data_IF_612005352208
#
_entry.id   IF_612005352208
#
_cell.length_a   1.000
_cell.length_b   1.000
_cell.length_c   1.000
_cell.angle_alpha   90.00
_cell.angle_beta   90.00
_cell.angle_gamma   90.00
#
_symmetry.space_group_name_H-M   'P 1'
#
loop_
_entity.id
_entity.type
_entity.pdbx_description
1 polymer ?
#
# COMPACT_ATOMS: atom_id res chain seq x y z
N UNK A 1 -45.82 -75.12 4.44
CA UNK A 1 -45.88 -74.95 3.13
C UNK A 1 -44.57 -75.24 2.39
N UNK A 2 -43.25 -74.72 3.13
CA UNK A 2 -41.68 -75.19 2.79
C UNK A 2 -41.30 -76.25 3.02
N UNK A 3 -42.26 -77.32 3.13
CA UNK A 3 -41.70 -79.10 3.37
C UNK A 3 -41.07 -79.55 2.56
N UNK A 4 -39.50 -80.11 2.48
CA UNK A 4 -38.53 -80.81 1.61
C UNK A 4 -38.21 -80.03 0.43
N UNK A 5 -38.20 -78.58 0.65
CA UNK A 5 -37.81 -77.49 -0.43
C UNK A 5 -36.14 -76.76 0.54
N UNK A 6 -35.16 -76.77 -0.06
CA UNK A 6 -33.53 -76.49 0.02
C UNK A 6 -33.46 -74.86 -0.51
N UNK A 7 -34.77 -74.16 -0.73
CA UNK A 7 -34.20 -72.32 -1.17
C UNK A 7 -34.56 -71.68 0.00
N UNK A 8 -34.03 -70.35 -0.08
CA UNK A 8 -33.61 -69.22 0.93
C UNK A 8 -35.29 -68.94 1.72
N UNK A 9 -36.06 -69.29 1.03
CA UNK A 9 -37.44 -69.33 1.73
C UNK A 9 -37.53 -70.51 2.95
N UNK A 10 -37.44 -71.25 2.59
CA UNK A 10 -37.23 -72.82 3.20
C UNK A 10 -36.55 -72.73 4.44
N UNK A 11 -35.15 -71.89 4.33
CA UNK A 11 -34.45 -72.20 5.37
C UNK A 11 -34.64 -71.10 6.44
N UNK A 12 -35.21 -69.54 6.31
CA UNK A 12 -35.97 -68.95 7.32
C UNK A 12 -37.27 -69.06 7.83
N UNK A 13 -38.18 -69.83 6.84
CA UNK A 13 -39.73 -70.54 7.59
C UNK A 13 -40.65 -69.33 6.86
N UNK A 14 -40.11 -68.31 5.65
CA UNK A 14 -41.21 -67.84 5.23
C UNK A 14 -42.19 -67.47 4.08
N UNK A 15 -43.02 -66.96 4.42
CA UNK A 15 -44.28 -66.88 2.87
C UNK A 15 -43.95 -66.49 1.68
N UNK A 16 -42.51 -65.95 1.61
CA UNK A 16 -42.15 -65.32 0.42
C UNK A 16 -40.69 -64.77 0.40
N UNK A 17 -39.62 -64.82 -0.46
CA UNK A 17 -38.54 -64.15 -0.26
C UNK A 17 -38.50 -62.59 -1.13
N UNK A 18 -38.17 -62.06 -0.33
CA UNK A 18 -37.38 -60.57 -0.51
C UNK A 18 -36.37 -60.11 -0.66
N UNK A 19 -35.87 -59.48 -1.53
CA UNK A 19 -34.85 -58.83 -2.36
C UNK A 19 -33.90 -58.32 -0.80
N UNK A 20 -32.78 -58.00 -0.61
CA UNK A 20 -31.82 -57.54 0.38
C UNK A 20 -31.06 -56.34 -0.71
N UNK A 21 -31.94 -55.19 0.23
CA UNK A 21 -31.80 -53.57 -0.41
C UNK A 21 -30.09 -52.93 -0.80
N UNK A 22 -29.41 -53.75 0.54
CA UNK A 22 -27.33 -53.54 1.08
C UNK A 22 -26.63 -54.52 -0.42
N UNK A 23 -27.24 -55.23 -0.63
CA UNK A 23 -26.28 -55.95 -1.59
C UNK A 23 -26.62 -55.90 -2.90
N UNK A 24 -27.26 -55.59 -3.37
CA UNK A 24 -27.71 -55.21 -4.72
C UNK A 24 -28.50 -56.50 -5.47
N UNK A 25 -28.53 -56.58 -6.63
CA UNK A 25 -28.21 -58.08 -7.98
C UNK A 25 -27.27 -58.60 -8.16
N UNK A 26 -27.06 -60.01 -8.61
CA UNK A 26 -25.32 -60.31 -8.81
C UNK A 26 -24.92 -59.90 -10.37
N UNK A 27 -26.39 -59.01 -11.02
CA UNK A 27 -25.62 -58.25 -11.91
C UNK A 27 -25.81 -56.45 -11.60
N UNK A 28 -25.90 -56.11 -10.82
CA UNK A 28 -25.95 -54.78 -10.64
C UNK A 28 -25.80 -54.92 -8.62
N UNK A 29 -24.25 -55.00 -8.19
CA UNK A 29 -23.95 -55.20 -6.80
C UNK A 29 -24.07 -53.53 -5.85
N UNK A 30 -24.33 -53.77 -5.29
CA UNK A 30 -24.47 -52.17 -4.73
C UNK A 30 -23.04 -51.75 -4.90
N UNK A 31 -22.87 -50.47 -5.14
CA UNK A 31 -21.08 -49.75 -5.43
C UNK A 31 -20.96 -49.06 -4.14
N UNK A 32 -19.66 -49.91 -3.45
CA UNK A 32 -19.22 -49.41 -2.49
C UNK A 32 -19.04 -47.97 -2.37
N UNK A 33 -19.15 -47.11 -1.11
CA UNK A 33 -18.49 -45.38 -1.41
C UNK A 33 -18.12 -45.09 -2.33
N UNK A 34 -18.22 -43.98 -3.12
CA UNK A 34 -17.57 -43.36 -4.15
C UNK A 34 -17.42 -41.89 -3.17
N UNK A 35 -16.15 -41.22 -3.76
CA UNK A 35 -15.85 -39.89 -3.01
C UNK A 35 -17.03 -38.97 -3.55
N UNK A 36 -17.27 -38.20 -2.72
CA UNK A 36 -18.31 -37.35 -2.87
C UNK A 36 -17.96 -35.95 -2.93
N UNK A 37 -18.90 -35.58 -4.34
CA UNK A 37 -18.63 -34.81 -5.20
C UNK A 37 -18.79 -33.25 -4.32
N UNK A 38 -17.73 -33.03 -3.67
CA UNK A 38 -17.73 -31.55 -2.70
C UNK A 38 -17.77 -30.28 -3.33
N UNK A 39 -18.68 -29.18 -2.85
CA UNK A 39 -18.70 -28.23 -3.33
C UNK A 39 -17.31 -27.41 -3.83
N UNK A 40 -16.87 -26.94 -4.77
CA UNK A 40 -15.89 -26.22 -5.36
C UNK A 40 -15.32 -25.23 -4.93
N UNK A 41 -16.30 -24.19 -3.89
CA UNK A 41 -15.60 -23.58 -3.39
C UNK A 41 -15.14 -24.06 -1.88
N UNK A 42 -14.91 -25.85 -1.63
CA UNK A 42 -14.17 -25.85 -1.09
C UNK A 42 -12.47 -26.11 -1.51
N UNK A 43 -12.26 -26.10 -2.90
CA UNK A 43 -11.41 -26.70 -3.62
C UNK A 43 -11.10 -25.48 -4.32
N UNK A 44 -9.72 -24.70 -4.10
CA UNK A 44 -9.27 -23.93 -4.73
C UNK A 44 -8.66 -22.63 -4.35
N UNK A 45 -7.54 -21.61 -4.69
CA UNK A 45 -7.18 -20.83 -4.21
C UNK A 45 -8.19 -19.72 -3.55
N UNK A 46 -7.88 -18.77 -2.94
CA UNK A 46 -9.02 -17.79 -1.85
C UNK A 46 -8.38 -16.08 -2.42
N UNK A 47 -9.41 -15.73 -2.38
CA UNK A 47 -9.21 -14.05 -2.75
C UNK A 47 -8.07 -13.63 -1.91
N UNK A 48 -7.65 -13.01 -2.05
CA UNK A 48 -5.93 -12.16 -1.77
C UNK A 48 -6.27 -11.16 -0.95
N UNK A 49 -6.12 -10.94 0.35
CA UNK A 49 -6.28 -9.04 1.06
C UNK A 49 -5.41 -9.05 1.17
N UNK A 50 -5.43 -7.76 0.86
CA UNK A 50 -3.86 -6.84 1.19
C UNK A 50 -4.08 -6.55 3.17
N UNK A 51 -3.41 -6.74 4.51
CA UNK A 51 -3.49 -6.07 5.21
C UNK A 51 -2.95 -4.84 5.26
N UNK A 52 -3.10 -3.65 6.50
CA UNK A 52 -2.64 -2.51 6.40
C UNK A 52 -0.62 -2.54 6.77
N UNK A 53 -0.17 -1.57 6.34
CA UNK A 53 1.16 -2.12 6.11
C UNK A 53 1.72 -1.26 7.15
N UNK A 54 2.51 -1.17 8.18
CA UNK A 54 3.25 -0.39 9.25
C UNK A 54 4.38 0.68 8.58
N UNK A 55 4.26 1.57 9.40
CA UNK A 55 5.87 2.28 8.99
C UNK A 55 5.09 4.00 8.28
N UNK A 56 6.32 4.46 7.66
CA UNK A 56 6.42 5.80 7.18
C UNK A 56 7.02 6.17 5.37
N UNK A 57 7.11 4.94 4.87
CA UNK A 57 7.03 4.88 3.49
C UNK A 57 5.79 5.59 2.65
N UNK A 58 6.49 6.04 0.90
CA UNK A 58 5.48 6.43 0.58
C UNK A 58 4.46 5.38 -0.05
N UNK A 59 5.02 4.25 -0.38
CA UNK A 59 4.15 3.02 -0.58
C UNK A 59 3.09 2.56 0.33
N UNK A 60 3.24 3.21 1.12
CA UNK A 60 1.88 3.34 2.78
C UNK A 60 0.86 4.17 1.93
N UNK A 61 0.74 5.05 1.62
CA UNK A 61 -0.21 6.16 1.18
C UNK A 61 -0.98 5.80 0.28
N UNK A 62 -2.04 5.98 0.21
CA UNK A 62 -3.08 5.60 -1.19
C UNK A 62 -2.39 5.73 -2.13
N UNK A 63 -1.81 7.25 -2.39
CA UNK A 63 -0.70 7.11 -3.73
C UNK A 63 0.72 7.01 -3.40
N UNK A 64 0.57 5.74 -4.61
CA UNK A 64 2.22 5.52 -4.64
C UNK A 64 3.28 6.86 -4.67
N UNK A 65 2.47 7.84 -5.39
CA UNK A 65 3.51 8.82 -5.66
C UNK A 65 3.54 9.99 -4.43
N UNK A 66 4.69 10.62 -4.30
CA UNK A 66 5.00 11.41 -2.88
C UNK A 66 5.20 12.59 -4.01
N UNK A 67 4.38 13.68 -4.20
CA UNK A 67 4.43 14.49 -4.70
C UNK A 67 5.55 15.80 -4.19
N UNK A 68 6.59 16.49 -4.37
CA UNK A 68 6.94 17.55 -3.64
C UNK A 68 7.19 18.72 -4.21
N UNK A 69 6.83 19.78 -3.83
CA UNK A 69 6.66 20.96 -4.87
C UNK A 69 8.05 21.77 -5.43
N UNK A 70 9.01 21.42 -4.57
CA UNK A 70 10.53 21.86 -5.77
C UNK A 70 10.89 20.98 -5.91
N UNK A 71 10.54 19.54 -6.54
CA UNK A 71 10.83 18.78 -7.53
C UNK A 71 11.76 19.28 -8.75
N UNK A 72 11.29 20.12 -9.13
CA UNK A 72 11.40 20.58 -10.88
C UNK A 72 12.14 21.80 -10.77
N UNK A 73 11.96 22.59 -9.45
CA UNK A 73 12.23 23.89 -9.15
C UNK A 73 13.57 24.17 -8.72
N UNK A 74 14.89 24.56 -9.47
CA UNK A 74 16.10 24.69 -9.33
C UNK A 74 16.36 25.65 -7.62
N UNK A 75 17.23 25.19 -7.22
CA UNK A 75 17.35 26.18 -6.09
C UNK A 75 18.44 26.93 -6.66
N UNK A 76 18.45 28.10 -5.95
CA UNK A 76 18.51 29.41 -5.78
C UNK A 76 18.81 30.39 -4.61
N UNK A 77 19.87 30.38 -4.76
CA UNK A 77 20.84 31.40 -3.10
C UNK A 77 20.16 32.12 -3.17
N UNK A 78 20.62 33.40 -4.40
CA UNK A 78 20.53 34.59 -4.56
C UNK A 78 19.73 35.15 -5.67
N UNK A 79 19.24 35.78 -5.98
CA UNK A 79 18.65 36.56 -6.85
C UNK A 79 19.54 37.53 -7.95
N UNK A 80 20.04 37.62 -8.95
CA UNK A 80 21.23 37.93 -9.57
C UNK A 80 20.47 39.27 -10.66
N UNK A 81 21.14 40.15 -9.77
CA UNK A 81 19.81 41.71 -10.43
C UNK A 81 20.81 41.81 -11.52
N UNK A 82 21.75 41.29 -11.71
CA UNK A 82 22.75 41.54 -13.35
C UNK A 82 21.56 40.35 -14.41
N UNK A 83 21.01 39.85 -14.05
CA UNK A 83 19.95 38.68 -14.76
C UNK A 83 18.53 39.82 -15.42
N UNK A 84 18.60 40.34 -14.23
CA UNK A 84 17.17 41.15 -14.33
C UNK A 84 16.72 42.50 -14.90
N UNK A 85 18.07 43.16 -14.93
CA UNK A 85 18.31 44.51 -15.13
C UNK A 85 19.13 44.47 -16.38
N UNK A 86 19.15 44.94 -17.59
CA UNK A 86 20.08 45.27 -18.66
C UNK A 86 21.16 46.15 -18.55
N UNK A 87 21.17 47.49 -17.43
CA UNK A 87 22.40 48.09 -17.67
C UNK A 87 21.77 48.56 -16.16
N UNK A 88 22.92 48.89 -15.22
CA UNK A 88 22.78 50.02 -13.95
C UNK A 88 22.32 51.29 -14.07
N UNK A 89 21.45 51.77 -13.51
CA UNK A 89 21.34 53.41 -13.84
C UNK A 89 22.22 54.04 -13.18
N UNK A 90 22.75 55.01 -14.17
CA UNK A 90 23.52 56.20 -13.19
C UNK A 90 23.09 57.08 -12.63
N UNK A 91 23.30 56.62 -11.27
CA UNK A 91 22.42 57.50 -10.22
C UNK A 91 23.63 58.67 -9.37
N UNK A 92 23.13 59.27 -8.36
CA UNK A 92 24.00 60.68 -7.64
C UNK A 92 25.06 60.25 -6.99
N UNK A 93 24.77 58.95 -6.43
CA UNK A 93 26.30 58.65 -5.31
C UNK A 93 26.31 56.94 -5.07
N UNK A 94 25.14 56.51 -6.52
CA UNK A 94 25.49 55.25 -6.33
C UNK A 94 24.69 54.93 -7.86
N UNK A 95 25.64 54.20 -8.37
CA UNK A 95 25.65 53.96 -10.00
C UNK A 95 25.06 51.86 -10.46
N UNK A 96 25.07 51.79 -8.97
CA UNK A 96 24.66 49.80 -9.11
C UNK A 96 23.00 49.61 -9.70
N UNK A 97 23.09 48.31 -9.84
CA UNK A 97 21.93 47.92 -9.76
C UNK A 97 20.99 48.44 -8.95
N UNK A 98 19.58 48.24 -9.02
CA UNK A 98 18.45 48.79 -7.93
C UNK A 98 18.22 47.46 -7.46
N UNK A 99 18.68 46.69 -5.96
CA UNK A 99 18.35 45.86 -5.03
C UNK A 99 17.41 46.01 -3.96
N UNK A 100 16.58 46.78 -4.57
CA UNK A 100 15.57 46.88 -3.16
C UNK A 100 14.73 45.69 -2.80
N UNK A 101 14.80 44.56 -3.73
CA UNK A 101 14.21 43.10 -3.18
C UNK A 101 15.31 42.26 -2.75
N UNK A 102 16.71 42.72 -2.43
CA UNK A 102 17.71 41.74 -2.37
C UNK A 102 17.38 41.00 -0.71
N UNK A 103 16.80 41.41 0.00
CA UNK A 103 15.75 41.06 1.30
C UNK A 103 14.66 40.71 1.51
N UNK A 104 13.66 40.69 0.04
CA UNK A 104 12.94 39.63 0.46
C UNK A 104 12.96 38.20 0.65
N UNK A 105 13.97 37.62 0.11
CA UNK A 105 14.58 36.43 -0.07
C UNK A 105 15.35 35.95 1.46
N UNK A 106 14.70 35.10 1.71
CA UNK A 106 14.75 34.35 3.52
C UNK A 106 16.39 34.10 3.60
N UNK A 107 16.63 33.54 2.28
CA UNK A 107 18.24 33.06 2.45
C UNK A 107 18.96 34.59 2.96
N UNK A 108 18.79 35.18 2.10
CA UNK A 108 19.68 36.55 2.13
C UNK A 108 19.38 37.21 3.48
N UNK A 109 18.42 37.37 4.21
CA UNK A 109 17.70 37.62 5.23
C UNK A 109 18.81 37.19 6.47
N UNK A 110 18.81 35.87 6.07
CA UNK A 110 19.56 35.09 7.45
C UNK A 110 21.37 35.16 6.79
N UNK A 111 21.48 35.54 5.97
CA UNK A 111 22.75 35.44 6.15
C UNK A 111 23.29 37.13 6.56
N UNK A 112 22.34 38.00 6.10
CA UNK A 112 22.53 39.68 6.86
C UNK A 112 22.50 39.37 8.23
N UNK A 113 21.38 38.12 8.86
CA UNK A 113 21.58 38.06 10.62
C UNK A 113 23.04 37.72 10.87
N UNK A 114 23.64 36.49 10.68
CA UNK A 114 24.86 35.76 10.55
C UNK A 114 26.09 37.00 10.76
N UNK A 115 25.75 37.84 9.56
CA UNK A 115 26.87 38.82 9.74
C UNK A 115 26.83 39.83 10.94
N UNK A 116 25.46 40.39 10.59
CA UNK A 116 24.88 41.37 12.21
C UNK A 116 25.82 40.41 13.32
N UNK A 117 25.10 39.41 13.52
CA UNK A 117 25.64 38.37 14.87
C UNK A 117 27.32 38.30 15.02
N UNK A 118 27.88 38.16 13.91
CA UNK A 118 29.47 38.06 13.51
C UNK A 118 30.21 39.66 13.90
N UNK A 119 29.35 40.68 13.18
CA UNK A 119 30.05 42.11 13.69
C UNK A 119 30.02 42.58 14.99
N UNK A 120 28.56 42.43 15.51
CA UNK A 120 28.54 43.06 17.22
C UNK A 120 28.44 41.84 18.27
N UNK A 121 29.36 40.98 18.37
CA UNK A 121 29.53 39.80 19.24
C UNK A 121 28.95 40.68 20.84
N UNK A 122 29.63 41.92 20.93
CA UNK A 122 29.35 42.19 22.43
C UNK A 122 27.44 42.31 23.17
N UNK A 123 26.18 42.30 21.57
CA UNK A 123 25.53 42.80 21.87
C UNK A 123 24.07 41.25 22.06
N UNK A 124 24.68 40.33 21.15
CA UNK A 124 24.13 39.06 21.47
C UNK A 124 24.32 38.17 22.71
N UNK A 125 25.61 38.32 23.46
CA UNK A 125 25.87 37.62 24.82
C UNK A 125 24.47 38.37 26.02
N UNK A 126 23.86 39.45 25.49
CA UNK A 126 23.42 39.91 26.92
C UNK A 126 22.03 39.27 26.96
N UNK A 127 21.23 38.83 25.60
CA UNK A 127 20.00 38.19 25.29
C UNK A 127 19.90 36.91 25.84
N UNK A 128 20.92 36.07 26.07
CA UNK A 128 20.88 34.55 26.20
C UNK A 128 20.97 34.49 27.82
N UNK A 129 20.31 34.95 29.02
CA UNK A 129 20.07 34.81 30.15
C UNK A 129 18.67 34.56 30.50
#
# INVERSE_FOLDING_TARGET
>A
MNNNLRTERAIFGVFDTSGYIDVGTTENACPYAHGEITRDACKGKQFIVQTPKKGKLPSLFLEKEHPYIGKDLPYIDRTRFKEEQDKPPTGFHSSDFMRRGEFTSTIRTEQYRDLLKAGHPCLYYTYQR
#
